data_IF_558583489377
#
_entry.id   IF_558583489377
#
_cell.length_a   1.000
_cell.length_b   1.000
_cell.length_c   1.000
_cell.angle_alpha   90.00
_cell.angle_beta   90.00
_cell.angle_gamma   90.00
#
_symmetry.space_group_name_H-M   'P 1'
#
loop_
_entity.id
_entity.type
_entity.pdbx_description
1 polymer ?
#
# COMPACT_ATOMS: atom_id res chain seq x y z
N UNK A 1 -22.26 -2.69 -10.05
CA UNK A 1 -22.12 -1.02 -9.58
C UNK A 1 -22.48 -0.38 -9.92
N UNK A 2 -23.34 0.25 -9.60
CA UNK A 2 -23.93 2.02 -9.83
C UNK A 2 -23.09 3.09 -10.63
N UNK A 3 -23.48 3.59 -11.35
CA UNK A 3 -22.80 4.43 -12.14
C UNK A 3 -21.84 5.35 -11.47
N UNK A 4 -22.18 6.43 -10.93
CA UNK A 4 -22.13 6.84 -9.42
C UNK A 4 -20.99 6.65 -9.15
N UNK A 5 -21.35 5.31 -8.26
CA UNK A 5 -20.08 5.00 -7.56
C UNK A 5 -18.67 4.46 -8.58
N UNK A 6 -18.79 4.14 -9.52
CA UNK A 6 -17.59 4.14 -10.56
C UNK A 6 -16.57 5.19 -11.00
N UNK A 7 -17.54 6.18 -11.21
CA UNK A 7 -17.33 8.18 -11.19
C UNK A 7 -16.31 8.31 -10.09
N UNK A 8 -16.79 7.92 -9.04
CA UNK A 8 -16.44 8.80 -7.86
C UNK A 8 -15.14 7.66 -7.39
N UNK A 9 -15.18 6.45 -7.44
CA UNK A 9 -14.19 5.61 -6.81
C UNK A 9 -12.82 6.13 -8.07
N UNK A 10 -12.69 6.17 -8.98
CA UNK A 10 -11.87 6.97 -9.70
C UNK A 10 -11.24 8.51 -9.76
N UNK A 11 -12.23 8.83 -8.86
CA UNK A 11 -11.82 10.83 -8.24
C UNK A 11 -11.34 10.69 -7.69
N UNK A 12 -11.43 9.66 -5.94
CA UNK A 12 -10.86 9.32 -4.92
C UNK A 12 -9.06 9.08 -4.91
N UNK A 13 -8.70 8.67 -6.07
CA UNK A 13 -7.53 7.92 -6.28
C UNK A 13 -6.11 9.42 -6.49
N UNK A 14 -5.28 8.94 -5.70
CA UNK A 14 -4.84 7.85 -4.89
C UNK A 14 -5.36 8.02 -3.82
N UNK A 15 -6.01 7.22 -3.06
CA UNK A 15 -6.49 6.76 -0.88
C UNK A 15 -5.21 6.86 -0.93
N UNK A 16 -5.31 7.67 0.06
CA UNK A 16 -3.75 7.80 1.22
C UNK A 16 -4.17 6.96 2.32
N UNK A 17 -4.90 6.32 2.71
CA UNK A 17 -5.17 5.16 3.59
C UNK A 17 -6.13 4.35 3.31
N UNK A 18 -6.38 3.01 3.84
CA UNK A 18 -7.58 2.35 3.88
C UNK A 18 -8.51 2.69 4.29
N UNK A 19 -8.49 3.35 6.01
CA UNK A 19 -9.59 4.07 6.73
C UNK A 19 -10.12 5.05 5.25
N UNK A 20 -9.56 5.85 4.86
CA UNK A 20 -10.24 6.55 3.45
C UNK A 20 -10.57 5.72 2.57
N UNK A 21 -9.93 5.04 1.98
CA UNK A 21 -11.04 3.90 0.74
C UNK A 21 -12.47 3.51 1.69
N UNK A 22 -12.16 2.91 2.82
CA UNK A 22 -13.62 2.25 3.26
C UNK A 22 -14.22 3.46 3.72
N UNK A 23 -13.98 4.70 4.29
CA UNK A 23 -15.04 6.01 4.48
C UNK A 23 -16.15 6.17 3.63
N UNK A 24 -14.78 6.39 2.17
CA UNK A 24 -15.21 6.28 1.27
C UNK A 24 -16.33 5.53 0.42
N UNK A 25 -15.61 4.19 0.13
CA UNK A 25 -16.59 3.54 -0.51
C UNK A 25 -17.71 2.98 0.18
N UNK A 26 -18.01 2.96 1.71
CA UNK A 26 -18.97 2.89 2.49
C UNK A 26 -19.94 4.09 2.49
N UNK A 27 -20.05 5.04 1.34
CA UNK A 27 -21.39 5.65 0.89
C UNK A 27 -21.85 5.39 -0.13
N UNK A 28 -21.57 4.50 -0.16
CA UNK A 28 -22.19 3.99 -1.53
C UNK A 28 -22.76 1.91 -1.12
N UNK A 29 -22.02 1.55 -0.41
CA UNK A 29 -22.32 -0.05 -0.44
C UNK A 29 -22.11 -0.63 0.87
N UNK A 30 -22.51 -1.44 1.24
CA UNK A 30 -22.96 -2.04 2.76
C UNK A 30 -21.53 -2.52 2.83
N UNK A 31 -21.12 -2.66 4.45
CA UNK A 31 -19.87 -3.38 4.87
C UNK A 31 -19.22 -4.16 4.57
N UNK A 32 -20.68 -5.49 4.03
CA UNK A 32 -20.04 -6.75 3.45
C UNK A 32 -19.08 -6.30 2.12
N UNK A 33 -19.61 -5.80 1.62
CA UNK A 33 -19.62 -5.06 0.16
C UNK A 33 -18.01 -4.17 -0.02
N UNK A 34 -17.94 -3.47 0.92
CA UNK A 34 -16.60 -2.35 1.16
C UNK A 34 -15.59 -3.14 1.32
N UNK A 35 -15.72 -4.69 2.70
CA UNK A 35 -14.54 -5.30 2.82
C UNK A 35 -14.70 -6.10 1.60
N UNK A 36 -14.93 -6.42 0.89
CA UNK A 36 -15.17 -7.40 -0.31
C UNK A 36 -14.25 -6.57 -1.54
N UNK A 37 -14.32 -5.26 -1.63
CA UNK A 37 -13.82 -4.67 -2.59
C UNK A 37 -12.34 -4.24 -1.95
N UNK A 38 -12.53 -3.81 -1.19
CA UNK A 38 -11.13 -3.68 -0.12
C UNK A 38 -10.13 -4.77 -0.67
N UNK A 39 -10.27 -5.99 -0.18
CA UNK A 39 -9.84 -6.95 -0.81
C UNK A 39 -9.46 -7.27 -2.33
N UNK A 40 -9.84 -6.39 -3.25
CA UNK A 40 -9.64 -6.05 -4.41
C UNK A 40 -8.40 -4.27 -4.77
N UNK A 41 -8.50 -3.73 -3.65
CA UNK A 41 -7.39 -2.44 -3.56
C UNK A 41 -6.59 -2.69 -2.70
N UNK A 42 -5.26 -2.27 -3.18
CA UNK A 42 -4.45 -1.90 -2.46
C UNK A 42 -3.93 -0.12 -2.52
N UNK A 43 -3.60 -0.19 -0.92
CA UNK A 43 -3.42 1.92 -0.68
C UNK A 43 -2.02 1.51 -0.20
N UNK A 44 -1.12 2.58 -1.03
CA UNK A 44 0.43 2.44 -0.46
C UNK A 44 0.54 2.85 1.00
N UNK A 45 1.41 1.80 1.56
CA UNK A 45 1.86 2.56 2.92
C UNK A 45 3.20 2.78 3.05
N UNK A 46 3.31 3.93 4.22
CA UNK A 46 4.16 5.11 4.36
C UNK A 46 5.07 3.90 5.02
N UNK A 47 6.60 4.10 4.53
CA UNK A 47 7.89 3.51 4.61
C UNK A 47 8.18 3.54 6.10
N UNK A 48 8.27 5.28 6.77
CA UNK A 48 8.67 5.71 7.85
C UNK A 48 7.16 4.85 9.39
N UNK A 49 5.88 4.52 8.76
CA UNK A 49 4.75 4.57 9.85
C UNK A 49 4.12 3.13 9.75
N UNK A 50 3.85 2.85 8.51
CA UNK A 50 3.37 1.45 8.68
C UNK A 50 4.13 0.56 9.68
N UNK A 51 3.43 -0.46 9.86
CA UNK A 51 3.21 -1.62 10.97
C UNK A 51 3.94 -2.88 9.91
N UNK A 52 4.32 -4.02 10.95
CA UNK A 52 4.98 -5.15 10.51
C UNK A 52 4.20 -5.71 9.73
N UNK A 53 2.72 -5.58 9.66
CA UNK A 53 1.60 -6.07 9.27
C UNK A 53 1.32 -5.74 7.93
N UNK A 54 0.85 -4.46 8.30
CA UNK A 54 1.16 -3.63 6.66
C UNK A 54 1.84 -4.07 5.76
N UNK A 55 3.28 -4.29 6.70
CA UNK A 55 4.68 -4.56 5.23
C UNK A 55 4.40 -5.68 4.93
N UNK A 56 4.15 -6.75 5.74
CA UNK A 56 3.66 -8.36 5.69
C UNK A 56 2.73 -8.63 4.11
N UNK A 57 1.75 -7.43 4.70
CA UNK A 57 0.45 -7.46 3.47
C UNK A 57 0.97 -7.75 1.99
N UNK A 58 1.80 -6.57 2.08
CA UNK A 58 2.77 -6.25 0.80
C UNK A 58 3.00 -7.69 0.09
N UNK A 59 2.63 -7.89 -1.62
CA UNK A 59 2.68 -9.06 -2.20
C UNK A 59 4.13 -10.03 -2.20
N UNK A 60 4.40 -10.93 -2.06
CA UNK A 60 6.25 -10.80 -2.48
C UNK A 60 7.21 -10.62 -1.13
N UNK A 61 6.50 -9.90 0.00
CA UNK A 61 7.38 -9.91 0.98
C UNK A 61 7.31 -10.67 2.14
N UNK A 62 8.17 -10.95 2.98
CA UNK A 62 8.80 -12.21 3.22
C UNK A 62 9.35 -11.15 4.89
N UNK A 63 9.51 -12.17 5.97
CA UNK A 63 9.99 -11.19 7.47
C UNK A 63 10.83 -10.71 7.38
N UNK A 64 11.96 -11.54 6.60
CA UNK A 64 13.33 -10.68 6.54
C UNK A 64 13.30 -9.02 5.58
N UNK A 65 12.64 -9.09 4.76
CA UNK A 65 12.43 -8.34 4.14
C UNK A 65 11.71 -7.33 4.84
N UNK A 66 10.92 -7.41 5.58
CA UNK A 66 9.68 -6.65 6.44
C UNK A 66 10.53 -5.85 7.67
N UNK A 67 11.73 -6.88 8.45
CA UNK A 67 12.24 -6.45 9.27
C UNK A 67 13.06 -5.41 9.15
N UNK A 68 13.77 -5.23 7.89
CA UNK A 68 14.84 -4.41 7.39
C UNK A 68 14.15 -3.41 7.37
N UNK A 69 13.32 -3.13 6.68
CA UNK A 69 12.09 -1.98 6.34
C UNK A 69 12.01 -1.01 8.07
N UNK A 70 11.74 -1.90 9.18
CA UNK A 70 12.01 -1.06 10.27
C UNK A 70 12.89 -0.89 10.87
N UNK A 71 14.03 -1.32 10.28
CA UNK A 71 15.37 -1.13 10.95
C UNK A 71 16.17 0.05 10.07
N UNK A 72 15.79 0.51 8.48
CA UNK A 72 16.46 1.32 8.08
C UNK A 72 15.02 2.76 8.65
N UNK A 73 14.69 2.68 8.97
CA UNK A 73 13.39 4.16 9.45
C UNK A 73 14.44 4.68 10.43
N UNK A 74 14.75 6.26 9.46
CA UNK A 74 13.85 6.95 8.74
C UNK A 74 14.50 6.71 7.36
N UNK A 75 13.32 6.22 6.15
CA UNK A 75 13.00 6.77 4.86
C UNK A 75 13.36 8.10 4.47
N UNK A 76 14.35 8.40 3.82
CA UNK A 76 14.53 10.44 3.28
C UNK A 76 14.21 10.42 2.07
N UNK A 77 14.58 9.32 1.12
CA UNK A 77 14.30 9.03 -0.37
C UNK A 77 14.09 7.45 -1.19
N UNK A 78 13.35 7.66 -1.88
CA UNK A 78 13.27 6.42 -2.66
C UNK A 78 14.25 6.31 -3.18
N UNK A 79 15.54 6.55 -3.74
CA UNK A 79 16.43 5.97 -3.93
C UNK A 79 17.65 5.09 -2.81
N UNK A 80 17.05 5.25 -1.07
CA UNK A 80 16.92 4.71 -0.18
C UNK A 80 16.51 3.29 -0.64
N UNK A 81 15.12 4.06 -0.37
CA UNK A 81 14.52 2.68 -0.61
C UNK A 81 14.81 1.45 -1.32
N UNK A 82 15.08 1.77 -2.84
CA UNK A 82 15.84 0.94 -4.30
C UNK A 82 17.05 0.42 -3.81
N UNK A 83 18.01 0.99 -2.80
CA UNK A 83 19.11 0.90 -2.89
C UNK A 83 19.31 -0.69 -1.19
N UNK A 84 18.30 -0.19 -0.63
CA UNK A 84 18.06 -1.09 0.45
C UNK A 84 17.31 -2.52 0.38
N UNK A 85 16.39 -2.57 -0.29
CA UNK A 85 15.41 -3.33 -1.11
C UNK A 85 15.80 -4.79 -2.37
N UNK A 86 16.84 -3.96 -2.87
CA UNK A 86 17.85 -4.63 -3.92
C UNK A 86 18.89 -5.06 -3.59
N UNK A 87 19.24 -5.08 -2.23
CA UNK A 87 19.84 -6.28 -2.12
C UNK A 87 19.34 -7.42 -1.61
N UNK A 88 18.36 -7.59 -1.69
CA UNK A 88 17.16 -8.86 -1.46
C UNK A 88 16.66 -9.78 -2.87
N UNK A 89 16.30 -8.31 -3.29
CA UNK A 89 15.53 -8.67 -4.92
C UNK A 89 15.78 -8.20 -6.11
N UNK A 90 15.96 -8.54 -7.03
CA UNK A 90 16.31 -8.04 -8.52
C UNK A 90 15.73 -6.74 -8.85
N UNK A 91 15.88 -5.99 -10.45
CA UNK A 91 15.73 -4.77 -10.16
C UNK A 91 13.95 -4.79 -10.23
N UNK A 92 13.71 -5.28 -11.08
CA UNK A 92 11.84 -5.94 -11.79
C UNK A 92 11.67 -6.19 -10.43
N UNK A 93 12.10 -6.75 -9.24
CA UNK A 93 10.99 -6.70 -8.15
C UNK A 93 11.12 -5.55 -7.18
N UNK A 94 12.23 -4.75 -7.60
CA UNK A 94 12.17 -3.41 -6.62
C UNK A 94 10.84 -2.20 -7.36
N UNK A 95 11.32 -2.54 -8.77
CA UNK A 95 10.12 -1.44 -9.16
C UNK A 95 8.69 -2.13 -9.00
N UNK A 96 8.82 -3.12 -8.36
CA UNK A 96 7.28 -2.99 -8.17
C UNK A 96 7.02 -2.89 -6.82
N UNK A 97 7.79 -3.06 -5.81
CA UNK A 97 7.74 -3.07 -4.76
C UNK A 97 7.57 -1.52 -4.32
N UNK A 98 8.18 -1.14 -5.28
CA UNK A 98 7.73 0.71 -5.47
C UNK A 98 6.52 1.46 -5.22
N UNK A 99 5.75 0.19 -6.06
CA UNK A 99 4.48 1.04 -6.09
C UNK A 99 3.40 0.76 -4.94
N UNK A 100 3.95 -0.17 -4.19
CA UNK A 100 3.43 -0.54 -2.63
C UNK A 100 3.66 0.16 -1.66
N UNK A 101 4.33 1.31 -1.88
CA UNK A 101 5.41 2.27 -1.01
C UNK A 101 5.09 3.96 -0.92
N UNK A 102 5.04 4.73 0.08
CA UNK A 102 4.87 6.18 0.17
C UNK A 102 6.44 6.54 1.04
N UNK A 103 6.92 7.87 1.19
CA UNK A 103 7.43 8.47 2.04
C UNK A 103 6.91 9.94 2.22
N UNK A 104 6.06 10.11 3.75
CA UNK A 104 5.29 11.12 3.97
C UNK A 104 6.16 11.82 5.02
#
# INVERSE_FOLDING_TARGET
>A
MDSRMAHEFEEYRPYTGMDEFRQEIGKYVDEDEVERLAAYVFVPIDLNTATPEEIMAVPGMDERMAHEFEEYRPYTSMDQFRQEIGKYVDEDEVARFERYVTIN
#
